data_IF_493347194388
#
_entry.id   IF_493347194388
#
_cell.length_a   1.000
_cell.length_b   1.000
_cell.length_c   1.000
_cell.angle_alpha   90.00
_cell.angle_beta   90.00
_cell.angle_gamma   90.00
#
_symmetry.space_group_name_H-M   'P 1'
#
loop_
_entity.id
_entity.type
_entity.pdbx_description
1 polymer ?
#
# COMPACT_ATOMS: atom_id res chain seq x y z
N UNK A 1 47.12 2.67 31.53
CA UNK A 1 46.10 3.62 30.65
C UNK A 1 44.60 2.05 30.55
N UNK A 2 43.88 3.18 31.75
CA UNK A 2 42.58 1.82 32.17
C UNK A 2 41.68 2.55 31.12
N UNK A 3 40.82 1.32 30.53
CA UNK A 3 39.16 1.41 29.92
C UNK A 3 38.91 2.88 30.23
N UNK A 4 38.54 4.04 29.07
CA UNK A 4 37.67 4.60 28.51
C UNK A 4 36.24 3.86 28.02
N UNK A 5 36.56 3.06 27.47
CA UNK A 5 35.13 2.22 26.58
C UNK A 5 34.18 1.94 27.56
N UNK A 6 34.59 1.23 28.53
CA UNK A 6 33.21 0.63 29.61
C UNK A 6 32.31 1.56 30.26
N UNK A 7 33.05 2.97 30.37
CA UNK A 7 31.92 4.03 30.95
C UNK A 7 30.47 4.60 30.03
N UNK A 8 30.85 4.15 28.65
CA UNK A 8 29.69 4.69 27.79
C UNK A 8 28.63 3.52 27.84
N UNK A 9 29.00 2.53 27.95
CA UNK A 9 28.20 0.93 27.18
C UNK A 9 27.12 0.92 29.13
N UNK A 10 28.12 1.03 30.29
CA UNK A 10 27.82 0.82 31.54
C UNK A 10 26.20 2.37 31.50
N UNK A 11 26.66 3.25 30.96
CA UNK A 11 25.94 4.53 30.94
C UNK A 11 24.59 4.45 30.48
N UNK A 12 24.36 3.99 29.60
CA UNK A 12 23.27 3.61 28.27
C UNK A 12 22.24 2.24 29.57
N UNK A 13 22.80 1.23 29.78
CA UNK A 13 21.91 0.59 30.75
C UNK A 13 21.24 1.43 31.51
N UNK A 14 22.05 2.14 32.08
CA UNK A 14 21.95 2.72 33.67
C UNK A 14 20.56 3.68 33.55
N UNK A 15 20.47 4.12 32.43
CA UNK A 15 19.86 5.31 31.37
C UNK A 15 18.11 4.83 31.07
N UNK A 16 18.31 3.32 30.77
CA UNK A 16 16.91 2.22 30.54
C UNK A 16 16.67 1.92 31.36
N UNK A 17 17.59 1.29 32.75
CA UNK A 17 17.17 0.73 33.62
C UNK A 17 16.40 1.83 35.01
N UNK A 18 16.86 3.14 34.75
CA UNK A 18 15.82 4.55 35.01
C UNK A 18 14.57 4.74 34.64
N UNK A 19 14.35 4.39 33.62
CA UNK A 19 13.30 4.64 32.98
C UNK A 19 11.98 3.26 33.51
N UNK A 20 12.59 2.52 33.96
CA UNK A 20 11.72 1.69 34.99
C UNK A 20 12.01 1.96 36.22
N UNK A 21 13.04 2.56 36.40
CA UNK A 21 13.39 2.92 38.14
C UNK A 21 12.51 4.32 38.35
N UNK A 22 12.52 5.13 37.58
CA UNK A 22 11.71 6.45 38.42
C UNK A 22 10.80 6.24 38.61
N UNK A 23 10.01 5.50 37.47
CA UNK A 23 8.59 5.00 37.85
C UNK A 23 8.35 3.98 38.84
N UNK A 24 8.86 3.28 39.62
CA UNK A 24 9.13 2.94 41.05
C UNK A 24 9.27 3.72 41.90
N UNK A 25 10.35 4.54 41.83
CA UNK A 25 10.85 5.78 42.83
C UNK A 25 9.58 6.72 43.29
N UNK A 26 8.69 7.20 42.64
CA UNK A 26 7.54 7.61 42.64
C UNK A 26 6.43 7.42 43.20
N UNK A 27 5.97 6.15 43.71
CA UNK A 27 5.35 5.43 44.42
C UNK A 27 5.86 5.47 46.04
N UNK A 28 7.28 5.76 46.51
CA UNK A 28 7.93 5.99 48.18
C UNK A 28 7.42 7.44 47.97
N UNK A 29 7.10 8.10 47.37
CA UNK A 29 6.86 10.01 47.80
C UNK A 29 5.58 10.30 47.72
N UNK A 30 4.50 9.23 46.72
CA UNK A 30 3.52 9.38 46.66
C UNK A 30 2.78 8.72 48.33
N UNK A 31 3.25 8.30 49.05
CA UNK A 31 2.94 7.57 49.95
C UNK A 31 2.97 7.72 51.19
N UNK A 32 3.19 8.95 51.08
CA UNK A 32 3.50 10.21 52.30
C UNK A 32 2.43 11.65 51.97
N UNK A 33 1.61 11.64 50.68
CA UNK A 33 1.05 12.78 50.54
C UNK A 33 -0.33 11.55 49.76
N UNK A 34 -1.11 12.03 50.85
CA UNK A 34 -2.63 10.73 50.34
C UNK A 34 -3.21 11.87 49.18
N UNK A 35 -3.16 11.79 48.01
CA UNK A 35 -4.10 11.45 46.62
C UNK A 35 -4.25 10.15 46.07
N UNK A 36 -5.61 9.75 45.54
CA UNK A 36 -5.87 8.83 45.39
C UNK A 36 -6.33 8.90 43.96
N UNK A 37 -5.06 8.99 42.96
CA UNK A 37 -5.64 8.73 41.49
C UNK A 37 -4.45 7.80 40.79
N UNK A 38 -4.90 6.50 40.81
CA UNK A 38 -3.70 5.16 40.45
C UNK A 38 -4.52 5.03 39.17
N UNK A 39 -4.17 5.56 37.85
CA UNK A 39 -4.52 4.22 36.78
C UNK A 39 -3.13 3.20 37.04
N UNK A 40 -3.15 2.19 37.24
CA UNK A 40 -2.51 0.54 37.93
C UNK A 40 -1.34 0.60 36.69
N UNK A 41 -0.27 0.85 36.79
CA UNK A 41 0.83 0.48 35.83
C UNK A 41 1.28 -1.43 36.28
N UNK A 42 0.96 -2.04 35.28
CA UNK A 42 1.10 -3.33 35.30
C UNK A 42 2.78 -3.65 35.97
N UNK A 43 3.18 -4.61 36.85
CA UNK A 43 4.14 -5.37 37.41
C UNK A 43 5.15 -6.17 36.44
N UNK A 44 5.82 -5.49 36.03
CA UNK A 44 6.96 -6.25 35.13
C UNK A 44 7.44 -7.60 35.60
N UNK A 45 7.49 -8.30 35.49
CA UNK A 45 8.19 -9.93 35.83
C UNK A 45 9.01 -10.28 34.81
N UNK A 46 9.21 -10.02 33.49
CA UNK A 46 10.62 -10.23 32.88
C UNK A 46 11.02 -9.50 31.84
N UNK A 47 12.25 -9.11 31.81
CA UNK A 47 12.63 -8.58 30.73
C UNK A 47 12.77 -9.24 29.65
N UNK A 48 12.65 -8.44 28.08
CA UNK A 48 12.77 -9.18 27.18
C UNK A 48 14.37 -8.90 25.93
N UNK A 49 14.68 -9.74 25.20
CA UNK A 49 15.82 -9.34 24.81
C UNK A 49 15.57 -8.79 23.68
N UNK A 50 15.64 -7.69 23.40
CA UNK A 50 15.68 -6.35 21.58
C UNK A 50 15.92 -6.78 20.75
N UNK A 51 17.70 -7.26 21.49
CA UNK A 51 19.14 -7.00 20.32
C UNK A 51 18.32 -7.90 18.93
N UNK A 52 18.63 -6.74 17.84
CA UNK A 52 18.00 -7.18 16.60
C UNK A 52 16.77 -6.53 16.23
N UNK A 53 15.89 -5.80 17.10
CA UNK A 53 15.10 -5.08 16.58
C UNK A 53 15.29 -3.85 16.35
N UNK A 54 15.34 -3.05 14.89
CA UNK A 54 16.06 -1.56 15.45
C UNK A 54 14.87 -0.63 15.71
N UNK A 55 13.95 -0.63 15.88
CA UNK A 55 13.00 -0.17 16.11
C UNK A 55 12.24 -0.25 17.56
N UNK A 56 12.38 -1.28 18.26
CA UNK A 56 12.26 -1.73 19.84
C UNK A 56 12.99 -1.29 20.71
N UNK A 57 12.90 -0.29 21.71
CA UNK A 57 13.58 0.10 22.62
C UNK A 57 13.71 -0.66 23.86
N UNK A 58 12.33 -1.17 24.15
CA UNK A 58 12.25 -1.97 25.31
C UNK A 58 11.45 -3.03 25.19
N UNK A 59 11.19 -4.39 25.99
CA UNK A 59 10.35 -4.97 25.64
C UNK A 59 10.49 -5.83 27.25
N UNK A 60 9.15 -6.40 27.51
CA UNK A 60 8.98 -6.89 29.06
C UNK A 60 7.56 -7.85 29.26
N UNK A 61 7.56 -8.36 29.70
CA UNK A 61 6.25 -9.20 30.23
C UNK A 61 5.90 -8.76 31.52
N UNK A 62 4.65 -8.51 31.58
CA UNK A 62 4.13 -8.17 32.99
C UNK A 62 2.87 -9.40 33.63
N UNK A 63 2.47 -8.91 34.84
CA UNK A 63 1.71 -9.92 35.08
C UNK A 63 0.30 -10.02 34.52
N UNK A 64 0.00 -8.83 33.40
CA UNK A 64 -1.37 -9.14 32.52
C UNK A 64 -1.25 -9.31 31.29
N UNK A 65 -0.20 -9.39 30.72
CA UNK A 65 0.64 -9.61 29.33
C UNK A 65 1.97 -9.66 28.67
N UNK A 66 2.03 -7.84 27.91
CA UNK A 66 3.34 -7.39 27.57
C UNK A 66 3.59 -6.29 27.21
N UNK A 67 4.30 -5.27 27.64
CA UNK A 67 4.55 -3.93 27.21
C UNK A 67 5.77 -3.73 26.55
N UNK A 68 5.86 -2.75 25.56
CA UNK A 68 6.88 -2.92 24.38
C UNK A 68 6.90 -1.36 24.16
N UNK A 69 7.91 -0.86 24.03
CA UNK A 69 8.37 0.51 23.62
C UNK A 69 8.65 0.47 22.64
N UNK A 70 8.15 1.08 21.46
CA UNK A 70 8.48 1.51 19.83
C UNK A 70 8.97 2.66 19.78
N UNK A 71 9.51 2.81 18.63
CA UNK A 71 10.32 4.14 18.01
C UNK A 71 10.07 4.19 16.77
N UNK A 72 9.10 4.53 16.05
CA UNK A 72 8.93 5.03 15.06
C UNK A 72 8.60 6.38 14.42
N UNK A 73 9.27 6.51 12.63
CA UNK A 73 9.09 7.72 12.04
C UNK A 73 8.27 8.36 11.96
N UNK A 74 7.92 9.69 12.53
CA UNK A 74 6.90 10.33 12.79
C UNK A 74 7.46 11.50 11.13
N UNK A 75 6.10 12.54 10.60
CA UNK A 75 6.55 13.59 10.16
C UNK A 75 7.28 14.71 10.50
N UNK A 76 7.04 14.94 11.79
CA UNK A 76 8.19 16.04 12.71
C UNK A 76 9.24 15.34 13.44
N UNK A 77 9.69 14.13 13.58
CA UNK A 77 10.67 13.22 14.43
C UNK A 77 10.00 12.20 14.69
N UNK A 78 10.93 11.35 15.47
CA UNK A 78 10.76 10.57 15.68
C UNK A 78 9.34 10.11 16.88
N UNK A 79 8.42 9.55 17.05
CA UNK A 79 7.61 8.72 17.67
C UNK A 79 7.79 7.79 18.70
N UNK A 80 7.90 7.70 19.70
CA UNK A 80 7.60 6.46 20.57
C UNK A 80 6.77 6.57 21.31
N UNK A 81 6.36 5.38 20.99
CA UNK A 81 5.32 4.61 22.02
C UNK A 81 5.24 3.38 22.79
N UNK A 82 4.81 3.13 24.02
CA UNK A 82 4.40 2.09 24.93
C UNK A 82 2.82 1.59 24.46
N UNK A 83 3.48 0.14 23.93
CA UNK A 83 2.14 -0.74 23.12
C UNK A 83 1.96 -1.62 24.03
N UNK A 84 0.67 -1.72 25.00
CA UNK A 84 0.36 -2.87 25.96
C UNK A 84 -0.35 -4.30 25.08
N UNK A 85 0.29 -5.43 25.18
CA UNK A 85 -0.42 -6.33 24.53
C UNK A 85 -0.98 -7.35 25.85
N UNK A 86 -2.07 -8.00 25.33
CA UNK A 86 -2.80 -8.95 26.25
C UNK A 86 -1.58 -10.49 26.35
N UNK A 87 -1.93 -11.62 27.11
CA UNK A 87 -0.93 -12.71 27.58
C UNK A 87 -1.25 -13.30 26.27
N UNK A 88 -2.17 -13.19 25.10
CA UNK A 88 -2.45 -13.77 23.74
C UNK A 88 -0.95 -12.99 22.83
N UNK A 89 -0.16 -12.24 23.18
CA UNK A 89 0.03 -11.58 22.35
C UNK A 89 0.01 -10.11 21.07
N UNK A 90 -1.46 -10.62 20.91
CA UNK A 90 -2.22 -10.41 19.53
C UNK A 90 -3.29 -9.11 19.92
N UNK A 91 -4.00 -9.15 21.19
CA UNK A 91 -4.69 -8.30 21.48
C UNK A 91 -4.03 -7.09 21.73
N UNK A 92 -4.21 -5.78 21.71
CA UNK A 92 -4.09 -4.53 22.14
C UNK A 92 -4.87 -4.03 23.75
N UNK A 93 -4.12 -4.23 24.75
CA UNK A 93 -4.70 -3.67 25.97
C UNK A 93 -4.48 -2.43 26.08
N UNK A 94 -3.51 -1.32 25.41
CA UNK A 94 -3.47 0.18 25.47
C UNK A 94 -2.49 0.63 24.67
N UNK A 95 -2.30 2.07 24.25
CA UNK A 95 -1.51 2.51 23.87
C UNK A 95 -0.97 3.78 24.38
N UNK A 96 -0.11 4.25 24.37
CA UNK A 96 0.59 5.71 25.15
C UNK A 96 1.63 6.22 24.25
N UNK A 97 1.51 7.41 23.87
CA UNK A 97 2.52 7.81 22.64
C UNK A 97 3.66 8.94 24.09
N UNK A 98 4.60 8.55 23.87
CA UNK A 98 5.49 9.03 25.31
C UNK A 98 6.62 10.12 24.56
N UNK A 99 6.68 10.01 23.67
CA UNK A 99 7.52 11.63 23.02
C UNK A 99 7.06 11.60 21.75
N UNK A 100 7.42 12.99 21.27
CA UNK A 100 6.78 12.98 19.61
C UNK A 100 7.08 14.45 19.43
N UNK A 101 7.38 14.76 18.07
CA UNK A 101 8.03 15.83 17.70
C UNK A 101 7.06 16.56 16.49
N UNK A 102 5.79 15.80 16.47
CA UNK A 102 4.61 16.34 15.24
C UNK A 102 3.96 17.69 15.49
N UNK A 103 3.37 18.39 14.48
CA UNK A 103 3.21 19.46 14.60
C UNK A 103 2.11 19.83 15.31
N UNK A 104 1.77 20.36 16.15
CA UNK A 104 0.72 21.19 17.30
C UNK A 104 -0.44 20.99 16.58
N UNK A 105 -1.37 20.17 16.93
CA UNK A 105 -2.73 20.57 16.60
C UNK A 105 -3.15 20.08 15.55
N UNK A 106 -2.34 19.43 14.38
CA UNK A 106 -2.38 17.93 13.33
C UNK A 106 -1.95 16.79 14.00
N UNK A 107 -0.38 16.63 13.77
CA UNK A 107 -0.14 15.65 14.01
C UNK A 107 0.44 15.05 15.55
N UNK A 108 0.18 16.10 16.59
CA UNK A 108 0.26 15.65 17.99
C UNK A 108 -0.94 15.10 18.80
N UNK A 109 -1.96 15.36 17.54
CA UNK A 109 -3.38 14.65 18.33
C UNK A 109 -3.33 13.15 18.08
N UNK A 110 -2.42 12.05 17.45
CA UNK A 110 -1.83 10.96 17.97
C UNK A 110 -1.66 10.85 19.17
N UNK A 111 -1.62 11.27 20.59
CA UNK A 111 -1.50 11.57 21.90
C UNK A 111 -2.85 12.05 22.34
N UNK A 112 -4.11 12.59 21.53
CA UNK A 112 -5.52 12.15 22.15
C UNK A 112 -5.60 10.86 22.86
N UNK A 113 -7.20 11.14 23.33
CA UNK A 113 -7.99 9.79 23.90
C UNK A 113 -8.73 9.47 22.73
N UNK A 114 -9.39 10.42 21.93
CA UNK A 114 -10.13 9.58 20.84
C UNK A 114 -9.07 8.81 19.69
N UNK A 115 -8.21 8.94 19.69
CA UNK A 115 -6.90 8.37 18.84
C UNK A 115 -6.64 7.04 19.44
N UNK A 116 -6.32 7.33 20.51
CA UNK A 116 -5.62 6.25 21.35
C UNK A 116 -6.70 5.17 21.82
N UNK A 117 -8.06 5.35 21.97
CA UNK A 117 -8.53 4.13 22.52
C UNK A 117 -9.60 3.46 21.56
N UNK A 118 -9.37 3.89 20.42
CA UNK A 118 -9.82 2.83 19.26
C UNK A 118 -8.74 1.24 19.13
N UNK A 119 -7.18 1.68 19.59
CA UNK A 119 -6.67 0.61 19.77
C UNK A 119 -6.99 -0.27 21.12
N UNK A 120 -7.76 -0.44 21.77
CA UNK A 120 -7.84 -0.84 23.14
C UNK A 120 -8.96 -2.12 22.53
N UNK A 121 -8.66 -3.21 23.21
CA UNK A 121 -9.24 -4.64 22.33
C UNK A 121 -9.39 -4.83 20.97
N UNK A 122 -8.49 -4.16 20.02
CA UNK A 122 -7.78 -4.31 18.85
C UNK A 122 -7.41 -5.60 18.38
N UNK A 123 -7.29 -6.58 18.17
CA UNK A 123 -6.34 -7.54 17.80
C UNK A 123 -5.46 -7.22 16.39
N UNK A 124 -3.94 -6.99 16.77
CA UNK A 124 -3.50 -6.77 15.79
C UNK A 124 -3.42 -7.95 14.66
N UNK A 125 -2.44 -7.51 13.30
CA UNK A 125 -2.42 -6.44 12.69
C UNK A 125 -3.38 -5.24 13.08
N UNK A 126 -2.67 -4.15 13.18
CA UNK A 126 -3.82 -2.89 12.51
C UNK A 126 -3.67 -1.93 11.54
N UNK A 127 -4.55 -1.83 11.29
CA UNK A 127 -4.61 -1.14 9.45
C UNK A 127 -5.32 0.19 9.78
N UNK A 128 -4.56 1.20 9.00
CA UNK A 128 -6.26 2.72 8.33
C UNK A 128 -6.41 2.15 7.01
N UNK A 129 -7.38 2.87 6.96
CA UNK A 129 -7.89 2.65 5.50
C UNK A 129 -7.36 2.87 4.21
N UNK A 130 -7.48 2.27 3.50
CA UNK A 130 -6.58 1.88 2.58
C UNK A 130 -4.97 2.06 2.68
N UNK A 131 -4.57 1.20 3.49
CA UNK A 131 -3.07 0.72 3.74
C UNK A 131 -3.10 -0.44 3.30
N UNK A 132 -2.14 -1.29 3.09
CA UNK A 132 -1.93 -2.23 2.80
C UNK A 132 -0.57 -3.40 3.85
N UNK A 133 -1.21 -4.00 4.06
CA UNK A 133 -0.94 -4.66 5.69
C UNK A 133 0.54 -5.55 4.94
N UNK A 134 1.82 -4.79 4.88
CA UNK A 134 3.21 -5.48 4.60
C UNK A 134 3.40 -6.41 5.48
N UNK A 135 2.64 -7.94 5.16
CA UNK A 135 3.08 -8.83 6.56
C UNK A 135 4.69 -9.06 5.60
N UNK A 136 5.72 -8.54 6.73
CA UNK A 136 7.20 -8.76 6.31
C UNK A 136 7.34 -10.44 6.15
N UNK A 137 6.84 -10.59 5.24
CA UNK A 137 7.72 -12.53 5.25
C UNK A 137 9.58 -12.34 5.54
N UNK A 138 9.64 -12.63 6.76
CA UNK A 138 11.08 -13.14 6.39
C UNK A 138 12.14 -13.21 5.49
N UNK A 139 12.84 -12.32 4.84
CA UNK A 139 13.45 -13.35 4.11
C UNK A 139 14.44 -14.72 3.98
N UNK A 140 13.67 -15.46 3.73
CA UNK A 140 14.90 -16.19 3.68
C UNK A 140 14.58 -16.50 1.62
N UNK A 141 16.15 -17.09 1.61
CA UNK A 141 16.98 -16.86 0.09
C UNK A 141 15.91 -17.65 -0.72
N UNK A 142 15.13 -16.58 -1.34
CA UNK A 142 14.28 -16.89 -2.68
C UNK A 142 14.49 -18.47 -3.48
N UNK A 143 13.47 -19.57 -2.70
CA UNK A 143 12.95 -20.23 -3.41
C UNK A 143 11.62 -19.33 -4.60
N UNK A 144 12.08 -19.73 -5.58
CA UNK A 144 11.24 -18.83 -6.59
C UNK A 144 9.91 -19.84 -6.26
N UNK A 145 8.61 -19.40 -6.42
CA UNK A 145 7.51 -20.47 -6.31
C UNK A 145 7.96 -20.48 -8.07
N UNK A 146 8.15 -21.48 -8.27
CA UNK A 146 8.05 -21.97 -9.89
C UNK A 146 6.42 -21.77 -10.39
N UNK A 147 5.89 -20.39 -10.74
CA UNK A 147 4.81 -20.02 -11.45
C UNK A 147 4.16 -21.59 -12.51
N UNK A 148 3.43 -22.35 -12.13
CA UNK A 148 2.76 -23.26 -13.02
C UNK A 148 2.70 -22.90 -14.06
N UNK A 149 3.70 -22.05 -15.15
CA UNK A 149 3.40 -21.37 -16.49
C UNK A 149 3.13 -23.14 -17.50
N UNK A 150 2.29 -23.21 -17.82
CA UNK A 150 1.89 -24.22 -19.13
C UNK A 150 3.08 -23.34 -20.49
N UNK A 151 3.33 -24.94 -21.02
CA UNK A 151 4.68 -24.69 -21.52
C UNK A 151 4.00 -24.02 -23.36
N UNK A 152 4.44 -23.10 -23.94
CA UNK A 152 3.68 -22.58 -25.00
C UNK A 152 4.54 -21.53 -25.41
N UNK A 153 4.24 -20.68 -26.89
CA UNK A 153 3.97 -19.32 -27.18
C UNK A 153 2.48 -18.50 -26.78
N UNK A 154 2.73 -17.37 -26.00
CA UNK A 154 1.66 -16.84 -25.71
C UNK A 154 1.57 -15.08 -26.63
N UNK A 155 0.33 -14.82 -27.11
CA UNK A 155 0.98 -13.70 -27.71
C UNK A 155 -0.54 -12.26 -27.16
N UNK A 156 -0.33 -11.67 -26.94
CA UNK A 156 -1.35 -10.41 -26.68
C UNK A 156 -0.51 -8.81 -27.31
N UNK A 157 -1.95 -8.34 -28.08
CA UNK A 157 -1.76 -7.05 -28.71
C UNK A 157 -2.94 -5.76 -28.34
N UNK A 158 -2.49 -4.76 -28.65
CA UNK A 158 -2.95 -3.82 -28.51
C UNK A 158 -4.47 -3.73 -29.04
N UNK A 159 -5.79 -3.58 -28.92
CA UNK A 159 -7.00 -3.27 -29.55
C UNK A 159 -6.60 -2.16 -30.82
N UNK A 160 -5.93 -1.17 -30.43
CA UNK A 160 -5.82 -0.02 -31.49
C UNK A 160 -4.76 0.34 -31.50
N UNK A 161 -4.01 1.04 -32.74
CA UNK A 161 -3.21 1.50 -32.67
C UNK A 161 -2.68 3.10 -31.81
N UNK A 162 -1.60 3.30 -31.52
CA UNK A 162 -1.50 4.60 -30.68
C UNK A 162 -1.45 5.74 -31.80
N UNK A 163 -1.41 7.13 -30.81
CA UNK A 163 -1.64 8.28 -32.01
C UNK A 163 -0.54 8.38 -33.20
N UNK A 164 0.42 7.41 -33.60
CA UNK A 164 1.45 7.48 -34.03
C UNK A 164 1.52 6.08 -35.39
N UNK A 165 0.11 5.05 -35.00
CA UNK A 165 -0.30 4.08 -36.20
C UNK A 165 0.71 3.32 -36.26
N UNK A 166 1.04 3.24 -34.86
CA UNK A 166 1.45 1.36 -34.36
C UNK A 166 0.78 0.50 -33.28
N UNK A 167 0.68 -0.34 -33.72
CA UNK A 167 -0.07 -1.13 -32.61
C UNK A 167 1.27 -2.44 -31.91
N UNK A 168 0.72 -2.33 -30.67
CA UNK A 168 1.70 -2.60 -29.46
C UNK A 168 1.22 -4.51 -29.53
N UNK A 169 2.03 -5.24 -29.59
CA UNK A 169 2.43 -6.58 -29.54
C UNK A 169 3.45 -7.32 -28.41
N UNK A 170 2.88 -8.44 -27.70
CA UNK A 170 4.15 -8.97 -26.73
C UNK A 170 3.70 -10.43 -27.17
N UNK A 171 4.74 -11.42 -27.54
CA UNK A 171 5.06 -12.17 -27.38
C UNK A 171 5.81 -13.21 -26.34
N UNK A 172 5.13 -13.91 -25.48
CA UNK A 172 5.80 -14.47 -24.35
C UNK A 172 6.17 -16.21 -24.33
N UNK A 173 7.45 -17.07 -24.65
CA UNK A 173 7.89 -18.10 -24.78
C UNK A 173 7.65 -18.91 -23.26
N UNK A 174 7.16 -19.90 -22.71
CA UNK A 174 7.52 -20.92 -22.10
C UNK A 174 7.75 -21.98 -22.11
N UNK A 175 8.84 -22.39 -21.78
CA UNK A 175 9.30 -23.98 -21.62
C UNK A 175 9.75 -24.33 -20.54
N UNK A 176 9.71 -25.56 -19.58
CA UNK A 176 9.67 -26.32 -18.24
C UNK A 176 9.32 -25.25 -17.65
N UNK A 177 8.23 -25.08 -17.41
CA UNK A 177 7.40 -23.90 -16.59
C UNK A 177 7.83 -22.27 -16.64
N UNK A 178 8.69 -22.48 -17.23
CA UNK A 178 9.81 -20.52 -16.88
C UNK A 178 9.69 -19.97 -18.29
N UNK A 179 9.55 -18.42 -18.08
CA UNK A 179 9.71 -17.87 -19.32
C UNK A 179 10.84 -17.34 -19.69
N UNK A 180 10.85 -17.93 -21.10
CA UNK A 180 12.94 -18.34 -21.73
C UNK A 180 12.53 -17.57 -23.02
N UNK A 181 11.73 -16.53 -23.51
CA UNK A 181 11.84 -15.47 -24.10
C UNK A 181 10.42 -14.50 -23.75
N UNK A 182 11.00 -13.16 -24.18
CA UNK A 182 9.71 -12.45 -24.10
C UNK A 182 10.26 -11.20 -25.43
N UNK A 183 8.83 -11.11 -26.19
CA UNK A 183 9.64 -10.14 -27.25
C UNK A 183 8.00 -8.91 -27.01
N UNK A 184 8.77 -7.53 -27.30
CA UNK A 184 8.05 -6.36 -27.49
C UNK A 184 8.22 -5.72 -28.81
N UNK A 185 6.98 -6.09 -29.71
CA UNK A 185 6.84 -5.72 -31.30
C UNK A 185 5.90 -4.21 -30.83
N UNK A 186 5.92 -3.94 -32.52
CA UNK A 186 4.82 -2.43 -32.51
C UNK A 186 4.97 -2.49 -33.91
N UNK A 187 3.77 -2.89 -34.72
CA UNK A 187 3.66 -3.01 -35.76
C UNK A 187 2.96 -1.73 -36.43
N UNK A 188 3.81 -0.62 -37.43
CA UNK A 188 2.52 0.34 -38.15
C UNK A 188 1.34 -0.49 -39.26
N UNK A 189 0.77 0.17 -39.70
CA UNK A 189 -0.63 0.01 -40.52
C UNK A 189 -0.10 -1.06 -41.94
N UNK A 190 0.86 -0.71 -42.49
CA UNK A 190 1.43 -1.58 -43.32
C UNK A 190 2.05 -2.90 -42.85
N UNK A 191 1.81 -3.01 -41.55
CA UNK A 191 2.90 -4.17 -41.45
C UNK A 191 4.23 -4.28 -41.00
N UNK A 192 4.50 -3.30 -41.28
CA UNK A 192 6.12 -2.94 -40.65
C UNK A 192 5.86 -2.86 -39.61
N UNK A 193 7.67 -3.74 -38.86
CA UNK A 193 8.09 -3.67 -37.60
C UNK A 193 8.39 -2.24 -37.40
N UNK A 194 8.47 -1.93 -35.82
CA UNK A 194 8.84 -0.39 -35.47
C UNK A 194 10.27 -0.82 -34.75
N UNK A 195 11.04 -2.18 -34.65
CA UNK A 195 12.16 -2.89 -34.14
C UNK A 195 12.65 -2.46 -35.45
N UNK A 196 12.14 -2.77 -36.77
CA UNK A 196 13.52 -3.07 -37.83
C UNK A 196 13.32 -1.44 -38.16
N UNK A 197 12.47 -0.79 -38.48
CA UNK A 197 12.53 0.33 -39.07
C UNK A 197 13.20 1.23 -37.92
N UNK A 198 13.39 0.91 -36.46
CA UNK A 198 14.68 1.50 -36.12
C UNK A 198 15.93 1.65 -36.03
N UNK A 199 16.30 0.52 -36.19
CA UNK A 199 17.60 -0.31 -36.38
C UNK A 199 17.83 0.54 -37.67
N UNK A 200 17.44 0.23 -39.20
CA UNK A 200 17.39 1.08 -40.27
C UNK A 200 17.22 2.31 -40.53
N UNK A 201 16.99 3.19 -39.20
CA UNK A 201 16.99 4.75 -39.29
C UNK A 201 15.53 5.02 -39.91
N UNK A 202 14.82 4.22 -40.41
CA UNK A 202 13.39 4.67 -40.58
C UNK A 202 13.02 5.53 -39.60
N UNK A 203 12.66 4.55 -38.46
CA UNK A 203 12.14 5.33 -37.24
C UNK A 203 13.44 5.72 -36.31
N UNK A 204 13.27 7.44 -36.05
CA UNK A 204 14.11 7.70 -35.37
C UNK A 204 13.01 8.24 -33.86
N UNK A 205 13.80 8.00 -32.48
CA UNK A 205 13.15 7.78 -31.38
C UNK A 205 14.07 9.41 -31.09
N UNK A 206 15.50 9.50 -30.83
CA UNK A 206 15.93 10.47 -30.56
C UNK A 206 17.61 10.37 -31.16
N UNK A 207 18.42 11.43 -31.88
CA UNK A 207 19.22 11.35 -32.36
C UNK A 207 20.58 10.91 -31.72
N UNK A 208 21.18 10.88 -30.51
CA UNK A 208 21.84 10.51 -29.63
C UNK A 208 20.95 9.55 -28.77
N UNK A 209 20.12 9.12 -28.90
CA UNK A 209 19.60 7.93 -27.80
C UNK A 209 19.85 6.57 -27.73
N UNK A 210 19.17 5.84 -27.00
CA UNK A 210 19.08 4.55 -27.48
C UNK A 210 17.51 4.33 -28.48
N UNK A 211 17.59 3.06 -29.36
CA UNK A 211 16.85 2.70 -30.52
C UNK A 211 15.74 2.52 -29.93
N UNK A 212 14.37 2.20 -29.90
CA UNK A 212 13.22 1.49 -30.10
C UNK A 212 13.55 0.25 -29.94
N UNK A 213 14.34 -0.48 -30.66
CA UNK A 213 14.67 -2.13 -30.99
C UNK A 213 15.24 -1.88 -29.33
N UNK A 214 16.62 -1.67 -29.11
CA UNK A 214 17.28 -1.64 -28.04
C UNK A 214 16.60 -1.77 -26.66
N UNK A 215 15.62 -0.54 -26.47
CA UNK A 215 15.08 -0.29 -25.73
C UNK A 215 13.87 -1.46 -25.10
N UNK A 216 13.03 -2.56 -26.03
CA UNK A 216 11.93 -3.20 -26.28
C UNK A 216 13.40 -4.31 -25.54
N UNK A 217 14.40 -4.66 -26.30
CA UNK A 217 15.06 -6.34 -26.21
C UNK A 217 15.28 -5.96 -24.71
N UNK A 218 15.84 -4.99 -23.78
CA UNK A 218 15.85 -4.60 -22.88
C UNK A 218 14.83 -5.15 -21.72
N UNK A 219 13.46 -4.30 -22.03
CA UNK A 219 12.37 -5.49 -21.26
C UNK A 219 12.21 -6.51 -21.37
N UNK A 220 12.38 -7.47 -22.66
CA UNK A 220 11.69 -8.49 -23.06
C UNK A 220 13.18 -9.38 -22.23
N UNK A 221 14.52 -8.87 -22.08
CA UNK A 221 15.21 -9.71 -20.90
C UNK A 221 15.37 -9.59 -19.69
N UNK A 222 14.64 -8.28 -19.25
CA UNK A 222 14.56 -7.88 -17.82
C UNK A 222 13.03 -8.95 -17.11
N UNK A 223 12.39 -9.07 -17.97
CA UNK A 223 11.61 -10.17 -17.72
C UNK A 223 11.65 -11.48 -17.75
N UNK A 224 11.71 -11.80 -18.79
CA UNK A 224 12.74 -13.32 -18.98
C UNK A 224 13.64 -13.34 -17.24
N UNK A 225 14.66 -12.87 -16.90
CA UNK A 225 15.34 -12.70 -16.00
C UNK A 225 14.53 -12.80 -14.69
N UNK A 226 13.50 -12.29 -14.31
CA UNK A 226 12.73 -11.81 -13.20
C UNK A 226 11.53 -12.62 -13.25
N UNK A 227 11.26 -13.31 -14.44
CA UNK A 227 9.93 -14.43 -14.33
C UNK A 227 8.60 -13.65 -14.00
N UNK A 228 8.55 -12.22 -13.70
CA UNK A 228 7.15 -11.80 -13.40
C UNK A 228 7.42 -10.30 -13.42
N UNK A 229 6.33 -9.59 -13.64
CA UNK A 229 6.42 -7.79 -13.71
C UNK A 229 7.20 -7.36 -12.27
N UNK A 230 7.09 -7.55 -11.31
CA UNK A 230 7.08 -7.30 -10.22
C UNK A 230 8.65 -6.10 -9.89
N UNK A 231 9.44 -6.29 -10.91
CA UNK A 231 10.31 -5.34 -11.00
C UNK A 231 10.38 -3.98 -11.84
N UNK A 232 8.98 -3.91 -12.43
CA UNK A 232 9.11 -3.11 -13.32
C UNK A 232 7.90 -1.89 -12.24
N UNK A 233 8.50 -1.43 -11.57
CA UNK A 233 8.19 0.24 -10.99
C UNK A 233 8.04 1.28 -12.22
N UNK A 234 7.14 2.10 -12.23
CA UNK A 234 6.71 3.03 -13.16
C UNK A 234 6.52 4.56 -12.79
N UNK A 235 7.45 5.35 -13.29
CA UNK A 235 6.68 7.13 -13.03
C UNK A 235 5.37 7.42 -13.44
N UNK A 236 5.21 8.35 -13.23
CA UNK A 236 3.72 9.28 -13.85
C UNK A 236 3.91 9.83 -15.01
N UNK A 237 5.16 9.09 -15.89
CA UNK A 237 4.88 9.47 -17.27
C UNK A 237 4.79 8.01 -17.83
N UNK A 238 4.79 6.71 -16.90
CA UNK A 238 4.59 5.03 -17.15
C UNK A 238 6.23 4.88 -17.98
N UNK A 239 7.10 5.28 -17.57
CA UNK A 239 8.45 5.26 -17.60
C UNK A 239 9.30 4.45 -16.53
N UNK A 240 10.45 3.61 -16.63
CA UNK A 240 10.71 2.86 -15.66
C UNK A 240 12.44 2.93 -15.30
N UNK A 241 12.75 3.57 -14.67
CA UNK A 241 14.51 3.38 -13.84
C UNK A 241 14.75 1.53 -13.67
N UNK A 242 14.15 0.73 -13.64
CA UNK A 242 14.45 -0.75 -12.95
C UNK A 242 15.43 -1.54 -14.01
N UNK A 243 15.04 -0.90 -15.25
CA UNK A 243 15.83 -1.48 -16.58
C UNK A 243 16.59 -0.26 -16.82
N UNK A 244 17.55 -0.49 -16.96
CA UNK A 244 19.00 0.16 -17.63
C UNK A 244 19.04 0.39 -19.08
N UNK A 245 18.73 1.69 -19.52
CA UNK A 245 18.61 1.81 -21.12
C UNK A 245 17.20 2.27 -21.43
N UNK A 246 16.38 1.95 -20.54
CA UNK A 246 14.95 2.19 -21.22
C UNK A 246 14.55 3.66 -20.42
N UNK A 247 13.71 4.47 -21.48
CA UNK A 247 13.55 5.86 -20.88
C UNK A 247 12.38 5.95 -21.75
N UNK A 248 11.23 5.13 -22.32
CA UNK A 248 10.20 5.31 -23.42
C UNK A 248 9.27 4.63 -21.87
N UNK A 249 8.04 4.98 -22.30
CA UNK A 249 6.62 4.86 -21.85
C UNK A 249 6.55 2.87 -21.94
N UNK A 250 6.82 2.24 -20.89
CA UNK A 250 6.38 0.74 -20.47
C UNK A 250 5.22 -0.14 -20.13
N UNK A 251 4.21 1.10 -19.85
CA UNK A 251 2.66 0.85 -19.39
C UNK A 251 2.15 -0.54 -20.40
N UNK A 252 2.71 0.08 -22.17
CA UNK A 252 1.77 -0.94 -23.06
C UNK A 252 2.40 -2.26 -23.17
N UNK A 253 3.84 -2.34 -22.95
CA UNK A 253 4.49 -3.63 -22.61
C UNK A 253 4.18 -4.20 -21.31
N UNK A 254 3.88 -4.05 -19.85
CA UNK A 254 3.33 -4.52 -18.47
C UNK A 254 2.17 -5.09 -18.98
N UNK A 255 0.79 -4.08 -19.42
CA UNK A 255 -0.47 -4.97 -19.85
C UNK A 255 -0.61 -6.46 -20.66
N UNK A 256 0.37 -5.97 -21.73
CA UNK A 256 0.81 -7.31 -22.81
C UNK A 256 1.26 -8.23 -21.99
N UNK A 257 2.56 -8.06 -21.37
CA UNK A 257 3.25 -9.04 -20.97
C UNK A 257 2.07 -9.87 -20.08
N UNK A 258 1.46 -8.42 -19.16
CA UNK A 258 0.54 -9.61 -18.09
C UNK A 258 -0.18 -10.63 -18.59
N UNK A 259 -0.92 -9.71 -19.67
CA UNK A 259 -2.12 -10.62 -20.52
C UNK A 259 -1.19 -12.67 -20.78
N UNK A 260 -0.43 -11.99 -21.50
CA UNK A 260 0.80 -13.56 -22.15
C UNK A 260 0.96 -14.51 -20.63
N UNK A 261 1.67 -13.88 -19.39
CA UNK A 261 1.95 -14.47 -18.48
C UNK A 261 0.36 -15.00 -17.97
N UNK A 262 -0.36 -14.04 -18.22
CA UNK A 262 -1.69 -15.06 -17.39
C UNK A 262 -2.40 -15.94 -18.32
N UNK A 263 -2.51 -15.89 -19.74
CA UNK A 263 -2.82 -16.70 -20.61
C UNK A 263 -1.59 -18.30 -20.58
N UNK A 264 -0.45 -18.08 -19.77
CA UNK A 264 0.82 -19.08 -19.52
C UNK A 264 -0.09 -19.76 -18.44
N UNK A 265 -0.45 -19.15 -17.33
CA UNK A 265 -0.68 -19.22 -15.89
C UNK A 265 -1.75 -20.40 -16.28
N UNK A 266 -2.71 -20.37 -17.37
CA UNK A 266 -3.90 -21.18 -17.63
C UNK A 266 -5.36 -20.17 -17.01
N UNK A 267 -4.97 -18.67 -16.50
CA UNK A 267 -6.30 -17.97 -16.30
C UNK A 267 -6.69 -17.64 -17.57
N UNK A 268 -7.89 -18.27 -17.58
CA UNK A 268 -8.91 -17.71 -18.86
C UNK A 268 -8.63 -15.94 -18.93
N UNK A 269 -8.55 -15.94 -20.07
CA UNK A 269 -8.96 -14.46 -20.43
C UNK A 269 -9.94 -14.00 -20.26
N UNK A 270 -9.48 -12.73 -18.74
CA UNK A 270 -11.19 -12.41 -18.50
C UNK A 270 -12.11 -11.69 -18.94
N UNK A 271 -12.87 -11.86 -20.11
CA UNK A 271 -14.23 -11.17 -20.78
C UNK A 271 -14.71 -10.86 -19.52
N UNK A 272 -15.08 -9.49 -19.15
CA UNK A 272 -16.00 -8.91 -18.29
C UNK A 272 -17.11 -9.33 -19.20
N UNK A 273 -17.79 -9.52 -18.63
CA UNK A 273 -19.59 -9.76 -18.88
C UNK A 273 -20.22 -8.77 -18.67
N UNK A 274 -20.81 -8.49 -19.88
CA UNK A 274 -21.82 -7.30 -20.06
C UNK A 274 -22.92 -6.72 -18.99
N UNK A 275 -22.61 -5.18 -17.61
CA UNK A 275 -23.48 -5.58 -16.86
C UNK A 275 -23.05 -4.11 -16.39
N UNK A 276 -24.13 -3.89 -14.91
CA UNK A 276 -23.89 -2.81 -14.33
C UNK A 276 -24.04 -3.58 -12.99
N UNK A 277 -22.36 -3.54 -12.31
CA UNK A 277 -21.67 -3.66 -10.84
C UNK A 277 -21.71 -2.78 -10.04
N UNK A 278 -22.03 -3.32 -8.79
CA UNK A 278 -21.88 -2.33 -8.03
C UNK A 278 -21.56 -2.90 -6.24
N UNK A 279 -20.33 -2.31 -6.20
CA UNK A 279 -19.64 -2.07 -4.38
C UNK A 279 -19.96 -1.08 -3.54
N UNK A 280 -20.30 -1.64 -2.97
CA UNK A 280 -20.37 -0.71 -1.14
C UNK A 280 -19.65 -1.19 -0.29
N UNK A 281 -18.65 -0.03 0.30
CA UNK A 281 -18.42 -0.19 1.61
C UNK A 281 -19.20 -0.91 2.78
N UNK A 282 -18.39 -1.87 3.71
CA UNK A 282 -19.49 -2.16 4.83
C UNK A 282 -20.21 -1.59 5.51
N UNK A 283 -19.49 -0.21 6.20
CA UNK A 283 -19.26 0.42 6.95
C UNK A 283 -19.76 2.04 6.48
N UNK A 284 -19.82 3.33 6.87
CA UNK A 284 -19.84 4.74 6.74
C UNK A 284 -18.34 4.93 7.20
N UNK A 285 -17.48 5.94 6.80
CA UNK A 285 -16.63 6.41 7.19
C UNK A 285 -16.78 7.49 8.65
N UNK A 286 -15.96 8.04 8.85
CA UNK A 286 -15.84 8.74 10.31
C UNK A 286 -17.19 10.56 10.03
N UNK A 287 -17.34 10.56 8.51
CA UNK A 287 -17.97 12.17 8.28
C UNK A 287 -19.67 11.07 8.11
N UNK A 288 -19.44 10.08 7.77
CA UNK A 288 -20.96 9.32 7.97
C UNK A 288 -21.42 8.75 6.77
N UNK A 289 -20.59 8.85 5.78
CA UNK A 289 -20.39 8.33 4.07
C UNK A 289 -20.02 7.28 3.86
N UNK A 290 -20.82 6.12 3.48
CA UNK A 290 -20.69 4.95 2.81
C UNK A 290 -19.81 5.27 1.23
N UNK A 291 -19.11 4.75 1.17
CA UNK A 291 -18.62 4.41 -0.50
C UNK A 291 -19.08 3.48 -1.10
N UNK A 292 -19.70 3.90 -2.59
CA UNK A 292 -20.04 2.69 -3.64
C UNK A 292 -19.64 3.41 -4.69
N UNK A 293 -19.04 2.15 -5.43
CA UNK A 293 -18.43 2.04 -7.07
C UNK A 293 -19.62 1.46 -7.77
N UNK A 294 -19.69 2.30 -8.52
CA UNK A 294 -20.59 1.40 -9.76
C UNK A 294 -19.84 1.32 -11.18
N UNK A 295 -19.86 0.42 -11.95
CA UNK A 295 -19.33 0.01 -12.98
C UNK A 295 -20.07 -0.73 -14.05
N UNK A 296 -20.58 -0.09 -15.55
CA UNK A 296 -21.02 -0.94 -16.49
C UNK A 296 -19.99 -1.31 -17.15
N UNK A 297 -20.15 -2.33 -17.77
CA UNK A 297 -19.79 -3.31 -18.67
C UNK A 297 -20.08 -3.09 -19.93
N UNK A 298 -19.99 -3.24 -21.63
CA UNK A 298 -20.44 -3.36 -22.64
C UNK A 298 -19.79 -4.02 -23.69
N UNK A 299 -20.00 -4.77 -24.07
CA UNK A 299 -18.63 -5.20 -25.66
C UNK A 299 -17.99 -5.90 -24.76
N UNK A 300 -17.60 -6.09 -23.71
CA UNK A 300 -16.52 -6.47 -22.73
C UNK A 300 -15.73 -5.68 -22.14
N UNK A 301 -16.26 -4.44 -22.19
CA UNK A 301 -15.20 -3.41 -21.92
C UNK A 301 -15.92 -2.41 -20.94
N UNK A 302 -15.02 -1.51 -19.44
CA UNK A 302 -15.71 -0.87 -18.97
C UNK A 302 -16.24 0.44 -19.92
N UNK A 303 -17.26 0.74 -19.90
CA UNK A 303 -18.00 2.09 -20.02
C UNK A 303 -17.90 3.30 -19.78
N UNK A 304 -18.45 2.70 -17.82
CA UNK A 304 -18.97 3.80 -17.14
C UNK A 304 -18.03 3.28 -16.11
N UNK A 305 -17.07 3.83 -15.06
CA UNK A 305 -16.97 4.02 -13.56
C UNK A 305 -17.46 5.36 -12.98
N UNK A 306 -18.43 5.09 -12.14
CA UNK A 306 -18.80 5.90 -11.34
C UNK A 306 -18.29 5.76 -9.29
N UNK A 307 -17.53 6.92 -9.13
CA UNK A 307 -17.47 7.08 -7.60
C UNK A 307 -18.25 7.44 -6.29
N UNK A 308 -18.96 7.16 -5.64
CA UNK A 308 -20.28 7.91 -4.81
C UNK A 308 -19.68 7.64 -3.85
N UNK A 309 -20.39 8.98 -2.76
CA UNK A 309 -20.10 8.69 -1.27
C UNK A 309 -21.56 9.07 -0.98
N UNK A 310 -22.02 8.55 0.25
CA UNK A 310 -23.71 8.27 0.53
C UNK A 310 -23.45 8.68 2.27
N UNK A 311 -23.97 9.58 2.68
CA UNK A 311 -24.77 10.03 3.45
C UNK A 311 -25.79 9.19 4.47
N UNK A 312 -26.31 9.01 5.36
CA UNK A 312 -27.48 8.62 6.33
C UNK A 312 -28.57 8.76 5.90
N UNK A 313 -28.42 9.86 5.21
CA UNK A 313 -30.11 10.35 4.80
C UNK A 313 -30.23 10.10 3.45
N UNK A 314 -28.71 9.89 2.81
CA UNK A 314 -29.42 9.18 1.33
C UNK A 314 -28.34 10.30 0.51
N UNK A 315 -28.00 11.31 0.93
CA UNK A 315 -27.41 12.44 -0.01
C UNK A 315 -26.28 12.04 -0.24
N UNK A 316 -25.90 12.37 -1.30
CA UNK A 316 -24.51 12.15 -2.74
C UNK A 316 -23.92 13.15 -2.33
N UNK A 317 -22.20 12.94 -1.78
CA UNK A 317 -21.07 13.77 -1.78
C UNK A 317 -20.82 14.48 -2.74
N UNK A 318 -21.07 13.88 -4.14
CA UNK A 318 -20.94 14.35 -5.01
C UNK A 318 -21.57 15.74 -5.47
N UNK A 319 -23.06 15.74 -5.28
CA UNK A 319 -24.20 16.46 -5.06
C UNK A 319 -23.73 17.84 -4.36
N UNK A 320 -23.81 17.10 -2.99
CA UNK A 320 -23.41 18.28 -2.15
C UNK A 320 -21.62 19.21 -2.28
N UNK A 321 -20.74 18.38 -2.80
CA UNK A 321 -19.69 18.94 -2.99
C UNK A 321 -19.80 19.82 -4.42
N UNK A 322 -20.56 20.05 -5.02
CA UNK A 322 -20.88 20.84 -6.83
C UNK A 322 -21.90 21.84 -6.16
N UNK A 323 -22.82 21.44 -5.07
CA UNK A 323 -23.55 22.99 -4.59
C UNK A 323 -23.06 23.63 -3.41
N UNK A 324 -21.62 23.38 -3.13
CA UNK A 324 -21.02 23.59 -2.06
C UNK A 324 -21.37 23.49 -0.41
N UNK A 325 -22.47 22.65 -0.12
CA UNK A 325 -22.45 21.72 1.13
C UNK A 325 -21.40 21.23 1.91
N UNK A 326 -20.60 20.62 0.97
CA UNK A 326 -19.55 19.81 1.41
C UNK A 326 -18.15 20.56 0.96
N UNK A 327 -17.62 20.72 1.56
CA UNK A 327 -16.29 21.69 0.80
C UNK A 327 -14.92 20.97 1.11
N UNK A 328 -14.34 20.56 0.79
CA UNK A 328 -12.93 19.61 1.25
C UNK A 328 -11.84 20.53 1.51
N UNK A 329 -11.43 21.75 0.09
CA UNK A 329 -10.76 22.80 0.41
C UNK A 329 -10.97 24.00 0.05
N UNK A 330 -11.16 25.08 0.56
CA UNK A 330 -11.36 26.50 -0.22
C UNK A 330 -10.91 26.65 -1.74
N UNK A 331 -9.68 26.06 -1.58
CA UNK A 331 -9.10 26.51 -3.13
C UNK A 331 -8.92 25.57 -4.21
N UNK A 332 -8.95 24.32 -3.35
CA UNK A 332 -8.97 23.22 -4.47
C UNK A 332 -10.21 22.07 -4.96
N UNK A 333 -9.79 21.32 -5.73
CA UNK A 333 -10.70 20.43 -6.59
C UNK A 333 -12.27 20.24 -5.76
N UNK A 334 -12.93 20.11 -6.23
CA UNK A 334 -14.34 19.22 -5.77
C UNK A 334 -14.50 17.78 -5.65
N UNK A 335 -14.92 17.25 -4.71
CA UNK A 335 -14.93 16.01 -4.23
C UNK A 335 -15.33 15.22 -5.32
N UNK A 336 -16.20 15.80 -6.21
CA UNK A 336 -16.68 15.11 -7.05
C UNK A 336 -16.00 15.68 -8.66
N UNK A 337 -15.24 16.39 -9.09
CA UNK A 337 -13.94 16.55 -9.80
C UNK A 337 -13.07 15.56 -9.62
N UNK A 338 -13.13 15.37 -8.47
CA UNK A 338 -11.85 13.88 -8.16
C UNK A 338 -12.40 12.62 -8.57
N UNK A 339 -13.46 11.97 -8.16
CA UNK A 339 -14.36 11.44 -8.47
C UNK A 339 -14.05 10.98 -9.53
N UNK A 340 -14.75 11.95 -10.63
CA UNK A 340 -14.79 11.31 -11.66
C UNK A 340 -13.95 11.64 -12.60
N UNK A 341 -12.80 12.19 -12.01
CA UNK A 341 -11.51 11.94 -12.58
C UNK A 341 -10.55 10.44 -12.61
N UNK A 342 -11.26 9.91 -11.51
CA UNK A 342 -11.01 8.45 -11.10
C UNK A 342 -11.39 7.58 -11.88
N UNK A 343 -12.71 7.65 -12.04
CA UNK A 343 -13.81 7.26 -12.98
C UNK A 343 -13.33 7.11 -14.38
N UNK A 344 -12.90 8.06 -15.27
CA UNK A 344 -13.00 8.86 -16.39
C UNK A 344 -11.37 7.91 -16.85
N UNK A 345 -10.11 7.74 -15.42
CA UNK A 345 -9.31 7.45 -15.67
C UNK A 345 -9.44 5.64 -15.63
N UNK A 346 -10.20 5.22 -15.09
CA UNK A 346 -10.38 3.36 -15.17
C UNK A 346 -10.99 3.22 -16.39
N UNK A 347 -12.14 4.04 -17.09
CA UNK A 347 -12.52 3.60 -17.87
C UNK A 347 -11.40 3.79 -19.06
N UNK A 348 -10.79 4.66 -19.18
CA UNK A 348 -9.48 4.72 -19.90
C UNK A 348 -8.27 3.86 -19.95
N UNK A 349 -8.33 3.34 -18.81
CA UNK A 349 -7.02 1.75 -18.39
C UNK A 349 -7.73 0.67 -18.78
N UNK A 350 -9.14 0.38 -18.48
CA UNK A 350 -9.83 -0.99 -18.35
C UNK A 350 -9.39 -1.55 -17.71
N UNK A 351 -8.62 -1.47 -16.29
CA UNK A 351 -8.08 -2.43 -15.35
C UNK A 351 -7.53 -0.93 -14.33
N UNK A 352 -6.88 -1.56 -12.96
CA UNK A 352 -6.85 -0.35 -12.41
C UNK A 352 -4.88 -0.70 -12.19
N UNK A 353 -4.00 -0.89 -13.34
CA UNK A 353 -3.03 -0.95 -12.96
C UNK A 353 -2.16 0.24 -13.04
N UNK A 354 -2.84 1.32 -13.96
CA UNK A 354 -2.61 2.70 -13.64
C UNK A 354 -2.26 3.28 -12.37
N UNK A 355 -2.93 2.63 -11.38
CA UNK A 355 -3.65 3.07 -9.83
C UNK A 355 -2.59 2.70 -8.84
N UNK A 356 -1.42 3.36 -9.11
CA UNK A 356 -0.46 3.43 -8.13
C UNK A 356 -0.49 4.25 -7.07
N UNK A 357 -0.34 3.92 -5.59
CA UNK A 357 -0.06 4.99 -4.67
C UNK A 357 0.60 4.98 -3.58
N UNK A 358 0.86 6.15 -3.31
CA UNK A 358 1.96 6.68 -1.56
C UNK A 358 1.24 6.12 -0.32
N UNK A 359 2.07 6.04 0.29
CA UNK A 359 2.22 5.26 1.37
C UNK A 359 0.53 6.06 2.64
N UNK A 360 0.15 7.55 1.92
CA UNK A 360 -0.89 7.88 2.38
C UNK A 360 -2.18 7.70 1.66
N UNK A 361 -2.55 6.58 0.46
CA UNK A 361 -3.02 6.02 -0.49
C UNK A 361 -3.61 6.92 -1.53
N UNK A 362 -2.63 8.23 -1.77
CA UNK A 362 -3.01 8.87 -2.63
C UNK A 362 -2.56 8.68 -4.08
N UNK A 363 -2.44 9.45 -5.04
CA UNK A 363 -2.01 8.95 -6.37
C UNK A 363 -1.70 10.31 -6.89
N UNK A 364 -0.61 10.22 -7.88
CA UNK A 364 0.09 11.18 -8.70
C UNK A 364 -1.05 11.10 -10.23
N UNK A 365 -1.20 9.64 -10.30
CA UNK A 365 -1.24 9.14 -11.72
C UNK A 365 -2.71 9.75 -12.15
N UNK A 366 -3.45 10.44 -11.21
CA UNK A 366 -4.32 10.98 -11.87
C UNK A 366 -4.66 12.96 -11.80
N UNK A 367 -4.40 13.42 -12.55
CA UNK A 367 -4.39 14.91 -12.64
C UNK A 367 -5.36 15.09 -12.25
N UNK A 368 -5.22 16.09 -10.44
CA UNK A 368 -6.39 17.15 -10.49
C UNK A 368 -6.84 16.12 -9.23
N UNK A 369 -6.25 14.43 -8.65
CA UNK A 369 -6.84 14.02 -7.93
C UNK A 369 -6.08 14.19 -6.79
N UNK A 370 -6.13 14.48 -5.44
CA UNK A 370 -5.32 15.17 -3.83
C UNK A 370 -5.97 14.13 -3.17
N UNK A 371 -7.37 13.36 -3.38
CA UNK A 371 -7.94 12.90 -2.14
C UNK A 371 -7.40 11.20 -1.82
N UNK A 372 -7.58 10.39 -1.00
CA UNK A 372 -7.16 8.93 -1.26
C UNK A 372 -7.68 8.21 -1.79
N UNK A 373 -7.19 7.37 -2.64
CA UNK A 373 -8.07 6.75 -3.06
C UNK A 373 -8.67 5.41 -3.24
N UNK A 374 -7.65 4.70 -2.20
CA UNK A 374 -7.94 3.32 -1.79
C UNK A 374 -9.41 2.67 -2.21
N UNK A 375 -10.42 3.45 -1.36
CA UNK A 375 -11.96 2.84 -1.06
C UNK A 375 -12.44 3.04 -2.58
N UNK A 376 -11.90 3.92 -3.26
CA UNK A 376 -12.21 3.57 -5.07
C UNK A 376 -11.79 2.18 -5.87
N UNK A 377 -10.40 2.03 -5.21
CA UNK A 377 -9.43 1.12 -5.84
C UNK A 377 -10.13 -0.28 -5.53
N UNK A 378 -10.22 -0.25 -3.87
CA UNK A 378 -10.86 -1.66 -3.49
C UNK A 378 -12.17 -1.64 -4.64
N UNK A 379 -13.11 -1.13 -3.87
CA UNK A 379 -14.41 -0.60 -4.78
C UNK A 379 -14.87 -1.70 -5.92
N UNK A 380 -13.78 -0.65 -6.73
CA UNK A 380 -13.83 -0.82 -8.19
C UNK A 380 -13.26 -2.18 -8.73
N UNK A 381 -11.98 -2.65 -8.00
CA UNK A 381 -11.91 -3.80 -8.05
C UNK A 381 -12.67 -5.33 -7.95
N UNK A 382 -13.54 -5.29 -6.85
CA UNK A 382 -14.76 -5.73 -6.56
C UNK A 382 -15.98 -5.79 -7.87
N UNK A 383 -15.93 -4.66 -8.28
CA UNK A 383 -17.08 -4.14 -9.54
C UNK A 383 -15.96 -5.23 -10.86
N UNK A 384 -14.93 -5.41 -11.10
CA UNK A 384 -13.97 -6.03 -12.25
C UNK A 384 -13.90 -7.57 -11.85
N UNK A 385 -14.11 -7.81 -10.71
CA UNK A 385 -13.92 -9.36 -10.19
C UNK A 385 -15.54 -9.81 -10.26
N UNK A 386 -16.85 -8.44 -10.12
CA UNK A 386 -17.86 -9.57 -9.96
C UNK A 386 -18.21 -9.66 -12.01
N UNK A 387 -17.76 -8.51 -12.81
CA UNK A 387 -17.71 -8.87 -14.20
C UNK A 387 -16.97 -9.68 -14.99
N UNK A 388 -15.84 -10.11 -14.48
CA UNK A 388 -15.35 -11.21 -14.56
C UNK A 388 -15.30 -12.62 -14.30
N UNK A 389 -17.10 -12.37 -13.92
CA UNK A 389 -17.22 -13.83 -13.46
C UNK A 389 -16.83 -14.71 -12.26
N UNK A 390 -15.98 -13.81 -11.90
CA UNK A 390 -15.00 -14.20 -10.30
C UNK A 390 -15.87 -14.54 -8.83
N UNK A 391 -15.80 -15.75 -8.65
CA UNK A 391 -16.73 -15.42 -7.67
C UNK A 391 -15.61 -15.20 -6.66
N UNK A 392 -15.94 -13.88 -6.41
CA UNK A 392 -15.27 -13.26 -5.02
C UNK A 392 -15.40 -14.63 -3.57
N UNK A 393 -14.40 -15.72 -3.59
CA UNK A 393 -14.48 -16.04 -2.77
C UNK A 393 -14.01 -14.91 -1.51
N UNK A 394 -14.60 -14.88 -0.65
CA UNK A 394 -15.08 -13.87 0.03
C UNK A 394 -13.52 -14.16 0.83
N UNK A 395 -12.55 -13.02 0.41
CA UNK A 395 -11.30 -13.50 0.90
C UNK A 395 -11.17 -13.73 2.92
N UNK A 396 -10.74 -14.94 3.11
CA UNK A 396 -11.21 -14.89 4.54
C UNK A 396 -10.63 -13.74 5.35
N UNK A 397 -10.98 -13.66 6.11
CA UNK A 397 -11.09 -12.24 6.89
C UNK A 397 -9.66 -12.03 7.21
N UNK A 398 -9.44 -10.57 6.69
CA UNK A 398 -7.72 -10.06 6.76
C UNK A 398 -7.69 -10.21 8.79
N UNK A 399 -6.51 -11.00 8.94
CA UNK A 399 -6.32 -11.06 10.65
C UNK A 399 -5.78 -9.84 10.98
N UNK A 400 -7.08 -8.94 11.31
CA UNK A 400 -6.27 -7.55 11.80
C UNK A 400 -7.62 -6.87 12.32
N UNK A 401 -7.53 -5.46 12.85
CA UNK A 401 -8.25 -4.12 13.09
C UNK A 401 -8.39 -3.31 12.40
N UNK A 402 -9.22 -2.63 11.71
CA UNK A 402 -9.18 -1.25 11.25
C UNK A 402 -9.46 -0.64 12.07
N UNK A 403 -8.60 0.85 11.98
CA UNK A 403 -8.28 2.17 12.76
C UNK A 403 -8.55 2.99 11.78
N UNK A 404 -9.20 4.35 12.44
CA UNK A 404 -9.09 5.65 11.61
C UNK A 404 -7.72 6.45 11.94
N UNK A 405 -7.54 6.37 11.00
CA UNK A 405 -6.62 8.30 11.05
C UNK A 405 -6.41 9.50 11.16
N UNK A 406 -5.78 10.13 11.94
CA UNK A 406 -6.25 11.40 12.12
C UNK A 406 -6.08 12.74 10.96
N UNK A 407 -7.21 13.18 10.51
CA UNK A 407 -7.96 14.23 9.50
C UNK A 407 -6.70 15.06 9.14
N UNK A 408 -5.99 15.04 8.26
CA UNK A 408 -4.77 15.83 7.94
C UNK A 408 -3.73 15.79 8.56
N UNK A 409 -3.09 14.73 9.17
CA UNK A 409 -1.93 14.07 10.17
C UNK A 409 -2.06 12.70 9.93
N UNK A 410 -1.54 12.54 8.04
CA UNK A 410 -1.66 11.04 7.90
C UNK A 410 -0.58 10.45 7.91
N UNK A 411 0.45 10.91 7.88
CA UNK A 411 2.39 10.20 8.04
C UNK A 411 1.93 9.95 10.04
N UNK A 412 1.89 11.12 10.63
CA UNK A 412 1.56 10.67 12.18
C UNK A 412 0.72 9.31 12.40
N UNK A 413 -0.42 9.48 12.13
CA UNK A 413 -1.16 8.30 12.18
C UNK A 413 -0.42 6.76 11.64
N UNK A 414 -0.26 7.06 10.17
CA UNK A 414 0.33 5.73 9.80
C UNK A 414 1.65 5.27 10.70
N UNK A 415 2.63 6.31 11.04
CA UNK A 415 3.45 6.00 12.07
C UNK A 415 3.11 5.56 13.16
N UNK A 416 2.21 5.90 13.81
CA UNK A 416 1.29 4.77 15.03
C UNK A 416 0.94 3.58 14.94
N UNK A 417 0.08 3.53 13.73
CA UNK A 417 -0.25 2.19 13.57
C UNK A 417 1.02 1.25 12.86
N UNK A 418 1.85 1.67 12.16
CA UNK A 418 3.54 0.71 11.99
C UNK A 418 3.85 0.69 13.19
N UNK A 419 3.81 1.44 14.37
CA UNK A 419 5.11 0.82 15.53
C UNK A 419 4.23 0.04 16.60
N UNK A 420 2.89 0.14 16.02
CA UNK A 420 2.08 -1.22 16.97
C UNK A 420 2.00 -2.16 16.42
N UNK A 421 2.25 -2.45 15.03
CA UNK A 421 2.55 -3.37 14.35
C UNK A 421 4.13 -4.19 14.73
N UNK A 422 4.78 -3.38 14.42
CA UNK A 422 6.44 -3.62 14.69
C UNK A 422 6.26 -4.04 15.72
N UNK A 423 5.38 -3.92 17.20
CA UNK A 423 5.43 -4.26 18.68
C UNK A 423 4.85 -5.35 18.77
N UNK A 424 4.13 -5.81 18.25
CA UNK A 424 3.50 -7.28 17.68
C UNK A 424 3.82 -8.29 16.85
N UNK A 425 4.84 -8.10 15.50
CA UNK A 425 5.74 -8.91 14.63
C UNK A 425 7.07 -9.34 15.82
N UNK A 426 7.20 -8.29 16.68
CA UNK A 426 8.34 -8.81 17.64
C UNK A 426 8.28 -9.04 18.55
N UNK A 427 6.63 -9.29 19.18
CA UNK A 427 6.14 -10.00 20.06
C UNK A 427 6.20 -11.95 19.19
N UNK A 428 5.57 -12.08 18.08
CA UNK A 428 5.63 -13.31 17.30
C UNK A 428 6.88 -14.13 17.57
N UNK A 429 8.38 -13.36 17.60
CA UNK A 429 9.12 -13.50 17.52
C UNK A 429 9.91 -14.20 18.51
N UNK A 430 9.18 -14.34 19.97
CA UNK A 430 9.51 -14.42 21.06
C UNK A 430 8.66 -15.62 21.42
N UNK A 431 9.52 -16.69 22.10
CA UNK A 431 8.46 -17.80 22.54
C UNK A 431 7.96 -18.12 24.00
#
# INVERSE_FOLDING_TARGET
MKNKNVRGIIALIIVTALSFGVIAGSRALAKEQGTDQSQGQAQVTEELDVSGAENIQSAAKTQEGYLVTVKEAGYGGDIVMEVSFGEDKATVTGVQVTEQSETEGVGSRITEEEFLSQFAGAKAPVYLPGMTLETEEEAEPAQTEDLELQDGTYEAKAEAPDNNGYTDQVTITVADGKITEAVWESVDGDGNKKSEQSENGQYVMTEDGPTWAEQSQALGQALVENQSLGFLTMDNQGKTDAVSGVSISVGGFADLAQKCIDQAAGKTEVVLQDGTYEAKAEAPDNNGYTDQVTITVADGKITEAVWESVDSDGNKKSEQSENGQYVMTEDGPTWAEQSQALGKALVENQSLGFLTMDNQGKTDAVSGVSISVGGFADLAQKCIDQAAGVKTEEKAPQEGTQVDGISGATISSTAAVNGINAAYEFLQTID
#
